data_IF_978594728381
#
_entry.id   IF_978594728381
#
_cell.length_a   1.000
_cell.length_b   1.000
_cell.length_c   1.000
_cell.angle_alpha   90.00
_cell.angle_beta   90.00
_cell.angle_gamma   90.00
#
_symmetry.space_group_name_H-M   'P 1'
#
loop_
_entity.id
_entity.type
_entity.pdbx_description
1 polymer ?
#
# COMPACT_ATOMS: atom_id res chain seq x y z
N UNK A 1 11.60 -39.62 -11.94
CA UNK A 1 10.24 -39.59 -10.82
C UNK A 1 10.42 -38.44 -10.36
N UNK A 2 10.08 -37.08 -10.64
CA UNK A 2 9.94 -36.19 -10.38
C UNK A 2 9.55 -36.06 -8.62
N UNK A 3 9.84 -35.54 -7.14
CA UNK A 3 9.31 -35.68 -6.25
C UNK A 3 8.04 -34.18 -6.31
N UNK A 4 7.09 -34.27 -5.35
CA UNK A 4 5.73 -33.38 -5.81
C UNK A 4 6.59 -31.82 -5.15
N UNK A 5 6.70 -30.97 -4.89
CA UNK A 5 6.70 -29.78 -4.83
C UNK A 5 5.85 -29.62 -3.40
N UNK A 6 6.55 -28.97 -2.70
CA UNK A 6 6.01 -28.98 -1.32
C UNK A 6 4.79 -28.04 -1.01
N UNK A 7 3.44 -28.42 -0.79
CA UNK A 7 2.45 -27.60 -1.01
C UNK A 7 2.60 -26.26 0.41
N UNK A 8 2.46 -24.59 -0.16
CA UNK A 8 2.40 -23.91 0.44
C UNK A 8 1.28 -23.95 1.66
N UNK A 9 1.47 -23.84 2.54
CA UNK A 9 -0.01 -24.00 4.01
C UNK A 9 -0.64 -22.40 3.41
N UNK A 10 -2.03 -22.93 3.93
CA UNK A 10 -2.70 -22.23 3.34
C UNK A 10 -2.33 -20.46 4.30
N UNK A 11 -2.38 -19.17 3.59
CA UNK A 11 -2.04 -18.15 4.33
C UNK A 11 -2.92 -17.74 5.30
N UNK A 12 -2.40 -17.15 6.40
CA UNK A 12 -3.32 -16.43 7.27
C UNK A 12 -4.27 -15.48 6.73
N UNK A 13 -5.66 -15.18 7.20
CA UNK A 13 -6.36 -14.13 6.75
C UNK A 13 -5.60 -13.23 6.39
N UNK A 14 -5.64 -12.26 5.54
CA UNK A 14 -4.70 -10.82 5.09
C UNK A 14 -6.33 -10.07 4.86
N UNK A 15 -6.05 -8.82 5.06
CA UNK A 15 -7.05 -7.75 5.23
C UNK A 15 -6.46 -7.58 4.19
N UNK A 16 -5.43 -7.24 3.25
CA UNK A 16 -4.96 -6.51 2.25
C UNK A 16 -5.28 -7.71 0.79
N UNK A 17 -5.41 -9.20 1.17
CA UNK A 17 -5.76 -10.09 -0.14
C UNK A 17 -7.56 -9.41 -0.02
N UNK A 18 -8.77 -9.34 0.74
CA UNK A 18 -9.48 -9.29 1.11
C UNK A 18 -9.70 -7.84 0.37
N UNK A 19 -9.28 -6.81 0.60
CA UNK A 19 -9.37 -5.45 -0.54
C UNK A 19 -9.39 -5.65 -1.67
N UNK A 20 -7.84 -6.51 -2.11
CA UNK A 20 -7.45 -6.47 -3.50
C UNK A 20 -8.60 -7.19 -4.06
N UNK A 21 -9.15 -8.67 -3.31
CA UNK A 21 -10.32 -9.30 -4.19
C UNK A 21 -11.69 -8.75 -4.02
N UNK A 22 -12.38 -7.91 -3.27
CA UNK A 22 -13.05 -6.93 -3.30
C UNK A 22 -13.57 -5.97 -4.55
N UNK A 23 -12.26 -5.59 -4.98
CA UNK A 23 -12.05 -4.85 -6.14
C UNK A 23 -12.50 -5.45 -7.39
N UNK A 24 -11.79 -7.12 -7.54
CA UNK A 24 -11.09 -7.60 -8.69
C UNK A 24 -13.15 -8.24 -8.79
N UNK A 25 -14.20 -8.30 -7.81
CA UNK A 25 -15.07 -8.90 -7.50
C UNK A 25 -15.83 -7.91 -7.88
N UNK A 26 -15.64 -6.68 -8.32
CA UNK A 26 -16.45 -5.26 -8.63
C UNK A 26 -16.27 -5.65 -10.17
N UNK A 27 -15.32 -5.50 -10.78
CA UNK A 27 -14.80 -5.78 -12.30
C UNK A 27 -14.00 -4.62 -12.46
N UNK A 28 -13.04 -4.43 -11.59
CA UNK A 28 -12.07 -3.14 -11.38
C UNK A 28 -11.08 -3.20 -10.58
N UNK A 29 -9.46 -2.84 -11.34
CA UNK A 29 -8.44 -3.45 -9.95
C UNK A 29 -8.41 -2.47 -8.98
N UNK A 30 -7.22 -2.43 -7.76
CA UNK A 30 -7.35 -2.17 -6.74
C UNK A 30 -6.80 -1.01 -7.07
N UNK A 31 -7.22 0.02 -6.07
CA UNK A 31 -6.12 1.41 -5.95
C UNK A 31 -5.56 1.23 -4.63
N UNK A 32 -4.49 1.29 -5.01
CA UNK A 32 -3.22 1.56 -3.96
C UNK A 32 -2.70 2.80 -3.87
N UNK A 33 -2.57 3.43 -3.05
CA UNK A 33 -2.31 4.75 -2.95
C UNK A 33 -0.95 5.23 -1.72
N UNK A 34 0.18 5.47 -2.12
CA UNK A 34 1.40 5.49 -1.41
C UNK A 34 1.55 7.51 -1.17
N UNK A 35 1.55 7.35 0.36
CA UNK A 35 1.73 8.76 0.93
C UNK A 35 3.22 8.92 2.00
N UNK A 36 4.14 10.17 1.43
CA UNK A 36 5.21 9.97 3.23
C UNK A 36 4.40 10.10 4.11
N UNK A 37 4.50 9.54 4.78
CA UNK A 37 4.18 9.88 6.11
C UNK A 37 4.85 11.30 6.91
N UNK A 38 4.27 12.22 7.20
CA UNK A 38 4.89 13.40 7.99
C UNK A 38 4.92 14.36 6.85
N UNK A 39 4.57 14.17 5.67
CA UNK A 39 4.63 15.23 4.57
C UNK A 39 3.36 16.11 4.40
N UNK A 40 3.07 17.35 4.45
CA UNK A 40 4.48 18.15 4.96
C UNK A 40 3.95 18.43 6.33
N UNK A 41 3.37 18.00 7.23
CA UNK A 41 4.04 17.89 8.16
C UNK A 41 2.89 16.60 9.02
N UNK A 42 2.93 15.61 10.11
CA UNK A 42 1.98 14.58 11.00
C UNK A 42 0.91 15.19 10.90
N UNK A 43 0.39 15.79 11.42
CA UNK A 43 -1.36 15.99 11.02
C UNK A 43 -2.00 16.42 9.61
N UNK A 44 -1.27 16.59 8.71
CA UNK A 44 -1.36 17.05 7.74
C UNK A 44 -1.76 15.81 6.97
N UNK A 45 -0.22 14.81 6.83
CA UNK A 45 0.08 14.00 6.15
C UNK A 45 -0.95 12.75 6.85
N UNK A 46 -1.79 12.51 8.09
CA UNK A 46 -2.62 11.97 8.60
C UNK A 46 -4.60 12.20 8.10
N UNK A 47 -4.49 13.44 7.77
CA UNK A 47 -5.62 14.04 6.83
C UNK A 47 -5.80 13.88 5.58
N UNK A 48 -4.55 13.82 4.97
CA UNK A 48 -4.38 13.32 3.74
C UNK A 48 -5.08 11.70 3.24
N UNK A 49 -4.09 11.09 4.89
CA UNK A 49 -4.70 9.61 4.41
C UNK A 49 -5.59 9.64 4.39
N UNK A 50 -6.54 9.59 5.06
CA UNK A 50 -8.09 9.86 5.43
C UNK A 50 -8.94 10.59 3.98
N UNK A 51 -8.28 11.33 3.79
CA UNK A 51 -9.17 11.55 2.31
C UNK A 51 -8.72 10.45 1.10
N UNK A 52 -7.90 9.91 1.32
CA UNK A 52 -7.53 9.00 0.10
C UNK A 52 -8.49 7.69 0.42
N UNK A 53 -8.81 7.48 1.85
CA UNK A 53 -9.70 6.05 2.64
C UNK A 53 -11.20 6.68 1.63
N UNK A 54 -11.51 7.75 2.17
CA UNK A 54 -12.83 8.43 1.98
C UNK A 54 -12.70 8.68 -0.37
N UNK A 55 -12.19 9.11 -0.88
CA UNK A 55 -11.92 9.11 -2.36
C UNK A 55 -11.98 7.81 -2.94
N UNK A 56 -11.95 6.32 -2.06
CA UNK A 56 -11.40 5.15 -2.54
C UNK A 56 -10.48 4.40 -2.79
N UNK A 57 -9.63 5.06 -2.31
CA UNK A 57 -8.16 3.80 -2.29
C UNK A 57 -8.45 2.68 -1.30
N UNK A 58 -8.30 1.32 -2.29
CA UNK A 58 -8.73 -0.21 -1.37
C UNK A 58 -7.70 -0.40 -0.31
N UNK A 59 -5.95 0.13 -0.19
CA UNK A 59 -5.16 0.11 0.71
C UNK A 59 -4.03 1.38 0.04
N UNK A 60 -4.04 1.82 1.22
CA UNK A 60 -3.06 2.60 1.56
C UNK A 60 -1.29 2.01 1.89
N UNK A 61 -0.58 2.56 1.26
CA UNK A 61 0.98 2.89 1.90
C UNK A 61 1.41 4.07 1.94
N UNK A 62 2.21 3.66 3.20
CA UNK A 62 2.38 4.79 4.72
C UNK A 62 4.05 4.71 3.97
N UNK A 63 4.24 5.22 3.29
CA UNK A 63 6.09 5.70 3.41
C UNK A 63 6.71 5.73 4.64
N UNK A 64 7.80 5.31 4.99
CA UNK A 64 8.60 5.70 6.17
C UNK A 64 9.34 6.45 5.09
N UNK A 65 9.80 8.19 5.93
CA UNK A 65 10.90 8.46 6.20
C UNK A 65 11.98 8.31 5.86
N UNK A 66 13.07 8.07 5.07
CA UNK A 66 14.95 7.60 4.78
C UNK A 66 15.86 8.15 4.49
N UNK A 67 16.60 8.70 5.48
CA UNK A 67 17.76 9.28 5.11
C UNK A 67 18.26 9.13 3.57
N UNK A 68 18.41 8.39 2.90
CA UNK A 68 19.12 7.65 2.06
C UNK A 68 18.16 6.67 0.78
N UNK A 69 17.33 7.54 0.37
CA UNK A 69 16.26 6.64 -0.65
C UNK A 69 16.42 6.96 -2.41
N UNK A 70 17.42 5.44 -1.85
CA UNK A 70 18.12 5.19 -3.13
C UNK A 70 17.38 4.60 -4.16
N UNK A 71 15.56 4.62 -3.99
CA UNK A 71 14.67 4.11 -5.17
C UNK A 71 13.37 5.01 -5.24
N UNK A 72 13.45 5.97 -4.59
CA UNK A 72 12.24 7.07 -4.88
C UNK A 72 13.04 8.12 -5.25
N UNK A 73 12.19 8.61 -6.59
CA UNK A 73 12.18 9.70 -7.65
C UNK A 73 11.93 11.34 -6.94
N UNK A 74 12.87 12.36 -7.24
CA UNK A 74 12.94 13.27 -6.96
C UNK A 74 11.61 13.90 -6.02
N UNK A 75 10.60 13.87 -6.33
CA UNK A 75 9.28 14.22 -6.02
C UNK A 75 9.24 13.71 -4.54
N UNK A 76 9.17 12.25 -4.10
CA UNK A 76 9.25 11.45 -2.86
C UNK A 76 10.65 11.79 -2.38
N UNK A 77 11.69 12.04 -2.95
CA UNK A 77 12.24 12.35 -1.94
C UNK A 77 12.56 13.39 -1.03
N UNK A 78 11.66 14.41 -2.16
CA UNK A 78 11.52 15.84 -1.43
C UNK A 78 10.83 16.00 -0.59
N UNK A 79 9.40 15.35 -0.57
CA UNK A 79 8.83 14.75 0.48
C UNK A 79 9.20 14.05 1.84
N UNK A 80 10.17 13.09 1.67
CA UNK A 80 10.22 12.69 2.71
C UNK A 80 11.45 12.98 3.79
#
# INVERSE_FOLDING_TARGET
MSSPSPSVPPAAPSVVRARIAGATAQGRAALVGYLPAGFPDVDTSIAALHAMVDGGVDVVEVGLPYSDPVMDGPTIQQAA
#
